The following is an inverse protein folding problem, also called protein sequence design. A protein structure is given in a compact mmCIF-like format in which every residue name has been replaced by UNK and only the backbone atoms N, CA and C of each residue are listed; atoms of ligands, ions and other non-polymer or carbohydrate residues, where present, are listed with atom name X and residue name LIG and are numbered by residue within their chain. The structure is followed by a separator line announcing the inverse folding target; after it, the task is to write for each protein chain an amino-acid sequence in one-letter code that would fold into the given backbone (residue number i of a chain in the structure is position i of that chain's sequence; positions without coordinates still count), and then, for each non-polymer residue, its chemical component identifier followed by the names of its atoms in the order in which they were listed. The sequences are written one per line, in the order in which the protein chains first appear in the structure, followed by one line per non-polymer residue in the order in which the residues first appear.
data_IF_454944490017
#
_entry.id   IF_454944490017
#
_cell.length_a   1.000
_cell.length_b   1.000
_cell.length_c   1.000
_cell.angle_alpha   90.00
_cell.angle_beta   90.00
_cell.angle_gamma   90.00
#
_symmetry.space_group_name_H-M   'P 1'
#
loop_
_entity.id
_entity.type
_entity.pdbx_description
1 polymer ?
#
# COMPACT_ATOMS: atom_id res chain seq x y z
N UNK A 1 7.82 -11.63 6.86
CA UNK A 1 7.08 -10.57 7.51
C UNK A 1 6.34 -10.19 6.73
N UNK A 2 5.10 -10.61 6.98
CA UNK A 2 4.02 -10.03 5.44
C UNK A 2 3.87 -8.74 5.29
N UNK A 3 3.84 -7.92 5.95
CA UNK A 3 3.49 -6.13 5.02
C UNK A 3 4.65 -5.74 4.20
N UNK A 4 6.39 -6.64 5.00
CA UNK A 4 7.95 -5.76 4.64
C UNK A 4 7.44 -6.97 3.00
N UNK A 5 7.21 -7.79 2.40
CA UNK A 5 7.18 -8.88 1.19
C UNK A 5 6.17 -7.69 0.39
N UNK A 6 4.97 -7.58 1.10
CA UNK A 6 3.83 -6.64 0.11
C UNK A 6 4.23 -5.32 -0.20
N UNK A 7 5.22 -4.54 0.61
CA UNK A 7 6.40 -3.10 0.20
C UNK A 7 6.70 -3.99 -1.33
N UNK A 8 7.62 -4.55 -0.79
CA UNK A 8 8.60 -4.81 -1.86
C UNK A 8 7.69 -4.94 -3.23
N UNK A 9 6.89 -5.97 -3.68
CA UNK A 9 5.64 -6.38 -4.50
C UNK A 9 5.47 -5.14 -5.34
N UNK A 10 4.91 -4.36 -4.13
CA UNK A 10 4.40 -2.93 -5.14
C UNK A 10 5.65 -2.12 -5.35
N UNK A 11 6.58 -2.09 -4.42
CA UNK A 11 8.09 -1.23 -5.54
C UNK A 11 8.26 -2.27 -6.86
N UNK A 12 8.24 -3.62 -6.61
CA UNK A 12 8.68 -4.33 -7.43
C UNK A 12 7.73 -3.93 -9.17
N UNK A 13 6.44 -3.30 -8.73
CA UNK A 13 5.06 -3.37 -9.82
C UNK A 13 5.83 -2.51 -10.87
N UNK A 14 6.06 -2.52 -12.01
CA UNK A 14 6.34 -1.72 -13.07
C UNK A 14 5.10 -0.56 -13.32
N UNK A 15 3.88 -1.05 -13.09
CA UNK A 15 2.73 -0.17 -13.53
C UNK A 15 2.99 0.63 -12.24
N UNK A 16 3.59 0.68 -11.33
CA UNK A 16 3.71 1.71 -10.18
C UNK A 16 3.82 2.96 -10.39
N UNK A 17 2.78 3.92 -10.31
CA UNK A 17 3.42 5.47 -10.66
C UNK A 17 4.38 6.00 -10.00
N UNK A 18 4.98 6.83 -10.40
CA UNK A 18 6.01 6.89 -10.04
C UNK A 18 6.06 8.17 -9.00
N UNK A 19 4.99 8.94 -8.83
CA UNK A 19 4.86 9.55 -7.57
C UNK A 19 4.39 8.44 -6.21
N UNK A 20 3.45 7.71 -6.83
CA UNK A 20 3.88 6.76 -5.59
C UNK A 20 4.48 5.68 -4.99
N UNK A 21 5.66 5.50 -6.03
CA UNK A 21 7.08 4.99 -5.51
C UNK A 21 7.81 5.83 -5.01
N UNK A 22 7.55 7.12 -5.53
CA UNK A 22 8.44 8.60 -4.38
C UNK A 22 8.05 8.42 -3.18
N UNK A 23 6.78 8.31 -2.56
CA UNK A 23 5.52 8.51 -1.51
C UNK A 23 6.21 6.94 -0.70
N UNK A 24 6.66 5.60 -1.51
CA UNK A 24 7.22 4.15 -0.63
C UNK A 24 8.43 4.75 -0.55
N UNK A 25 9.08 4.73 -0.98
CA UNK A 25 10.29 6.30 -0.70
C UNK A 25 10.58 6.38 0.28
N UNK A 26 9.60 7.90 0.46
CA UNK A 26 9.84 8.32 1.74
C UNK A 26 9.61 7.69 2.77
N UNK A 27 8.59 6.77 2.88
CA UNK A 27 8.18 5.69 4.07
C UNK A 27 8.93 4.75 4.02
N UNK A 28 9.88 4.45 3.26
CA UNK A 28 10.71 3.41 3.45
C UNK A 28 11.46 3.02 4.30
N UNK A 29 12.05 4.38 5.29
CA UNK A 29 13.04 4.93 6.10
C UNK A 29 11.73 4.56 7.28
N UNK A 30 10.71 4.59 7.31
CA UNK A 30 9.42 4.64 8.38
C UNK A 30 9.05 3.20 8.84
N UNK A 31 9.83 2.20 9.51
CA UNK A 31 8.93 1.06 9.25
C UNK A 31 7.53 1.24 10.05
N UNK A 32 7.29 1.82 10.66
CA UNK A 32 6.06 1.89 11.28
C UNK A 32 4.73 2.45 10.82
N UNK A 33 5.25 3.27 9.53
CA UNK A 33 4.44 3.65 8.33
C UNK A 33 4.01 2.86 7.32
N UNK A 34 5.04 1.69 7.06
CA UNK A 34 4.87 0.63 5.82
C UNK A 34 4.04 -0.24 7.16
N UNK A 35 4.05 -0.88 8.46
CA UNK A 35 3.44 -1.54 9.17
C UNK A 35 2.02 -0.95 9.12
N UNK A 36 1.83 0.48 9.19
CA UNK A 36 0.47 0.86 9.08
C UNK A 36 -0.16 0.60 7.72
N UNK A 37 0.38 0.68 6.84
CA UNK A 37 0.14 0.75 5.10
C UNK A 37 -0.36 -0.67 4.64
N UNK A 38 0.72 -1.23 5.38
CA UNK A 38 0.48 -3.10 4.35
C UNK A 38 0.84 -3.92 5.84
N UNK A 39 0.24 -3.57 7.07
CA UNK A 39 -0.18 -4.85 8.20
C UNK A 39 -1.51 -5.03 8.37
N UNK A 40 -2.04 -4.23 7.71
CA UNK A 40 -3.42 -4.65 7.59
C UNK A 40 -4.12 -4.58 5.85
N UNK A 41 -4.64 -5.38 5.84
CA UNK A 41 -5.23 -5.75 4.58
C UNK A 41 -7.13 -5.45 4.52
N UNK A 42 -7.19 -4.21 3.80
CA UNK A 42 -8.41 -3.58 3.36
C UNK A 42 -9.38 -4.46 3.30
N UNK A 43 -10.33 -4.36 5.04
CA UNK A 43 -11.16 -4.93 4.35
C UNK A 43 -12.55 -4.84 4.14
N UNK A 44 -12.67 -5.25 2.66
CA UNK A 44 -14.11 -4.68 1.98
C UNK A 44 -15.01 -5.40 3.06
N UNK A 45 -16.05 -3.89 3.47
CA UNK A 45 -17.44 -4.01 4.00
C UNK A 45 -18.26 -4.37 2.96
N UNK A 46 -19.83 -4.66 3.32
CA UNK A 46 -20.99 -4.73 2.50
C UNK A 46 -21.22 -3.43 1.87
N UNK A 47 -20.67 -2.37 2.64
CA UNK A 47 -21.01 -0.96 2.12
C UNK A 47 -20.72 0.00 1.29
N UNK A 48 -19.54 -1.31 0.54
CA UNK A 48 -18.37 0.02 -0.83
C UNK A 48 -17.28 0.08 -0.16
N UNK A 49 -16.10 0.19 -1.41
CA UNK A 49 -14.72 0.80 -1.10
C UNK A 49 -14.78 1.97 -0.33
N UNK A 50 -14.57 2.57 0.62
CA UNK A 50 -14.31 3.83 1.31
C UNK A 50 -13.10 3.56 2.03
N UNK A 51 -12.14 4.31 1.48
CA UNK A 51 -10.55 4.37 1.95
C UNK A 51 -9.74 5.29 1.76
N UNK A 52 -8.86 6.15 2.21
CA UNK A 52 -7.73 6.96 1.19
C UNK A 52 -6.90 6.11 0.02
N UNK A 53 -7.10 7.08 -0.72
CA UNK A 53 -6.65 6.66 -1.84
C UNK A 53 -4.81 6.61 -1.82
N UNK A 54 -4.05 5.45 -2.29
CA UNK A 54 -2.30 5.69 -2.00
C UNK A 54 -2.15 4.09 -1.78
N UNK A 55 -0.93 4.54 -2.17
CA UNK A 55 0.05 3.09 -2.06
C UNK A 55 -0.19 2.27 -0.71
N UNK A 56 -0.20 1.22 -0.55
CA UNK A 56 -0.76 0.24 0.74
C UNK A 56 -1.58 -0.69 0.45
N UNK A 57 -1.58 -2.31 1.46
CA UNK A 57 -2.44 -3.47 1.33
C UNK A 57 -3.90 -2.81 2.10
N UNK A 58 -3.75 -1.63 2.79
CA UNK A 58 -4.91 -1.17 3.66
C UNK A 58 -5.71 0.66 3.30
N UNK A 59 -5.47 0.82 1.59
CA UNK A 59 -5.67 1.96 0.94
C UNK A 59 -6.39 1.31 -0.15
N UNK A 60 -7.20 2.40 -1.02
CA UNK A 60 -7.62 2.02 -2.34
C UNK A 60 -6.67 2.50 -3.08
N UNK A 61 -6.74 1.69 -3.85
CA UNK A 61 -5.47 1.47 -5.11
C UNK A 61 -6.55 0.92 -6.41
N UNK A 62 -5.83 1.56 -7.32
CA UNK A 62 -6.30 0.73 -9.21
C UNK A 62 -5.66 -0.48 -9.32
N UNK A 63 -4.38 -0.62 -8.10
CA UNK A 63 -3.29 -2.02 -8.34
C UNK A 63 -4.13 -3.44 -7.54
N UNK A 64 -4.67 -2.83 -6.78
CA UNK A 64 -5.46 -4.10 -5.87
C UNK A 64 -7.31 -4.40 -6.23
N UNK A 65 -7.02 -5.47 -7.38
CA UNK A 65 -8.32 -5.89 -7.73
C UNK A 65 -8.53 -7.62 -6.96
#
# INVERSE_FOLDING_TARGET
MIWRERFQEWLSNPWLDPGTREELNAIAAQEDEIKNRFGQMLSFGTGGLRGPVGAGTNRINCYMI
#
